data_IF_051061165001
#
_entry.id   IF_051061165001
#
_cell.length_a   1.000
_cell.length_b   1.000
_cell.length_c   1.000
_cell.angle_alpha   90.00
_cell.angle_beta   90.00
_cell.angle_gamma   90.00
#
_symmetry.space_group_name_H-M   'P 1'
#
loop_
_entity.id
_entity.type
_entity.pdbx_description
1 polymer ?
#
# COMPACT_ATOMS: atom_id res chain seq x y z
N UNK A 1 11.32 10.65 0.88
CA UNK A 1 10.66 10.00 0.30
C UNK A 1 9.65 10.11 -0.72
N UNK A 2 9.50 9.49 -1.84
CA UNK A 2 8.52 9.91 -2.88
C UNK A 2 6.98 10.12 -2.53
N UNK A 3 5.85 10.37 -2.36
CA UNK A 3 4.81 10.64 -2.71
C UNK A 3 3.45 11.18 -3.38
N UNK A 4 2.86 10.25 -4.22
CA UNK A 4 2.22 10.93 -5.29
C UNK A 4 0.64 10.93 -4.50
N UNK A 5 -0.06 11.81 -4.77
CA UNK A 5 -1.41 11.23 -5.14
C UNK A 5 -2.37 11.52 -6.22
N UNK A 6 -3.67 11.11 -6.48
CA UNK A 6 -4.69 11.48 -7.34
C UNK A 6 -5.91 10.86 -7.61
N UNK A 7 -6.87 11.46 -7.86
CA UNK A 7 -8.41 10.85 -7.76
C UNK A 7 -8.48 10.10 -9.37
N UNK A 8 -9.17 9.21 -9.48
CA UNK A 8 -9.56 8.26 -10.07
C UNK A 8 -11.04 8.78 -10.74
N UNK A 9 -10.93 8.31 -11.57
CA UNK A 9 -13.40 8.52 -12.03
C UNK A 9 -13.71 7.29 -11.92
N UNK A 10 -15.24 6.73 -11.57
CA UNK A 10 -15.65 6.01 -11.31
C UNK A 10 -15.49 4.95 -12.17
N UNK A 11 -15.64 3.53 -12.36
CA UNK A 11 -15.92 2.79 -13.21
C UNK A 11 -14.41 1.49 -13.56
N UNK A 12 -14.29 1.15 -12.27
CA UNK A 12 -12.89 0.38 -12.01
C UNK A 12 -12.69 -0.50 -13.28
N UNK A 13 -11.74 -0.62 -13.94
CA UNK A 13 -11.80 -1.82 -14.88
C UNK A 13 -10.70 -2.96 -13.57
N UNK A 14 -11.43 -4.06 -13.28
CA UNK A 14 -10.84 -5.15 -12.17
C UNK A 14 -9.47 -5.71 -12.82
N UNK A 15 -9.98 -5.58 -14.57
CA UNK A 15 -8.95 -6.75 -15.25
C UNK A 15 -7.30 -5.89 -15.52
N UNK A 16 -7.45 -4.82 -15.90
CA UNK A 16 -6.70 -4.00 -15.81
C UNK A 16 -5.77 -3.47 -15.04
N UNK A 17 -6.63 -3.06 -13.58
CA UNK A 17 -6.17 -3.00 -12.38
C UNK A 17 -5.45 -4.04 -11.89
N UNK A 18 -5.64 -5.47 -11.97
CA UNK A 18 -5.01 -6.58 -12.30
C UNK A 18 -3.94 -6.84 -12.11
N UNK A 19 -3.31 -6.30 -13.64
CA UNK A 19 -2.17 -6.22 -14.66
C UNK A 19 -1.19 -5.13 -13.81
N UNK A 20 -1.77 -3.98 -13.15
CA UNK A 20 -0.93 -3.26 -13.09
C UNK A 20 -0.51 -3.24 -11.17
N UNK A 21 -1.59 -4.12 -10.56
CA UNK A 21 -1.13 -3.84 -8.83
C UNK A 21 -1.33 -5.54 -8.53
N UNK A 22 -0.19 -6.26 -8.77
CA UNK A 22 -0.48 -7.71 -8.26
C UNK A 22 -0.78 -7.92 -7.04
N UNK A 23 -1.26 -7.22 -6.20
CA UNK A 23 -1.83 -7.72 -4.76
C UNK A 23 -3.09 -6.82 -4.45
N UNK A 24 -4.02 -7.39 -4.28
CA UNK A 24 -5.17 -6.85 -3.45
C UNK A 24 -6.37 -7.62 -2.72
N UNK A 25 -6.91 -6.98 -1.49
CA UNK A 25 -7.67 -7.27 -1.21
C UNK A 25 -8.99 -6.36 -0.94
N UNK A 26 -10.53 -6.79 -0.65
CA UNK A 26 -11.01 -6.52 -0.63
C UNK A 26 -12.26 -6.39 0.65
N UNK A 27 -12.23 -5.48 1.81
CA UNK A 27 -13.37 -5.37 2.98
C UNK A 27 -14.12 -4.73 2.64
N UNK A 28 -15.73 -5.06 2.88
CA UNK A 28 -16.61 -3.86 2.69
C UNK A 28 -16.89 -2.98 1.27
N UNK A 29 -16.53 -3.62 0.69
CA UNK A 29 -16.26 -3.00 -0.92
C UNK A 29 -15.61 -1.59 -0.91
N UNK A 30 -14.40 -2.04 0.36
CA UNK A 30 -13.27 -0.76 -0.47
C UNK A 30 -12.03 -1.86 -0.33
N UNK A 31 -11.55 -1.84 -1.77
CA UNK A 31 -10.45 -2.53 -2.70
C UNK A 31 -9.15 -1.96 -2.31
N UNK A 32 -8.23 -2.41 -1.51
CA UNK A 32 -6.46 -1.84 -1.48
C UNK A 32 -5.80 -3.03 -2.27
N UNK A 33 -5.34 -1.89 -3.11
CA UNK A 33 -4.48 -2.62 -4.06
C UNK A 33 -3.17 -2.33 -4.06
N UNK A 34 -1.56 -2.96 -4.06
CA UNK A 34 -0.39 -2.71 -3.64
C UNK A 34 0.06 -2.95 -4.95
N UNK A 35 1.44 -1.95 -5.85
CA UNK A 35 2.32 -2.81 -6.50
C UNK A 35 4.02 -2.37 -6.05
N UNK A 36 4.19 -3.12 -4.96
CA UNK A 36 5.52 -2.63 -4.95
C UNK A 36 6.60 -2.92 -6.15
N UNK A 37 7.91 -1.72 -5.68
CA UNK A 37 9.23 -2.08 -7.09
C UNK A 37 10.27 -1.55 -5.98
N UNK A 38 11.18 -2.17 -6.48
CA UNK A 38 12.70 -2.22 -5.94
C UNK A 38 12.98 -1.48 -6.55
N UNK A 39 14.15 -0.50 -5.70
CA UNK A 39 14.56 1.22 -6.12
C UNK A 39 16.24 0.48 -6.14
N UNK A 40 16.90 0.22 -7.28
CA UNK A 40 18.23 -0.15 -7.29
C UNK A 40 19.09 1.10 -6.92
N UNK A 41 18.74 2.36 -7.35
CA UNK A 41 19.14 3.85 -7.32
C UNK A 41 19.76 4.39 -5.43
N UNK A 42 18.51 3.85 -5.10
CA UNK A 42 18.48 4.17 -3.67
C UNK A 42 18.66 2.90 -2.52
N UNK A 43 19.25 1.54 -3.01
CA UNK A 43 19.79 0.51 -2.45
C UNK A 43 21.03 0.84 -2.37
N UNK A 44 21.54 -0.06 -1.67
CA UNK A 44 23.40 -0.46 -1.70
C UNK A 44 23.41 -1.71 -0.39
N UNK A 45 24.47 -2.70 -1.73
CA UNK A 45 23.53 -3.90 -1.29
C UNK A 45 25.83 -4.29 -0.28
N UNK A 46 26.22 -3.12 -0.39
CA UNK A 46 27.88 -3.73 0.51
C UNK A 46 27.22 -2.82 2.38
N UNK A 47 26.40 -1.31 1.81
CA UNK A 47 25.96 -1.05 3.12
C UNK A 47 24.25 -1.53 3.39
N UNK A 48 24.19 -2.81 4.30
CA UNK A 48 23.01 -3.71 3.88
C UNK A 48 21.73 -2.37 3.95
N UNK A 49 21.06 -2.20 2.69
CA UNK A 49 20.21 -1.12 2.84
C UNK A 49 19.71 -1.30 1.13
N UNK A 50 18.32 -1.80 1.57
CA UNK A 50 17.81 -2.14 0.37
C UNK A 50 16.50 -1.27 0.42
N UNK A 51 16.08 -0.54 -0.79
CA UNK A 51 15.06 0.47 -0.38
C UNK A 51 13.92 0.36 -1.71
N UNK A 52 12.34 0.15 -0.89
CA UNK A 52 11.73 -0.50 -2.26
C UNK A 52 10.77 0.84 -2.50
N UNK A 53 9.83 1.44 -3.56
CA UNK A 53 8.74 1.86 -3.49
C UNK A 53 7.47 1.08 -3.21
N UNK A 54 6.39 1.54 -2.75
CA UNK A 54 5.41 0.73 -3.47
C UNK A 54 3.77 1.98 -3.25
N UNK A 55 3.35 1.60 -4.79
CA UNK A 55 2.28 2.23 -5.11
C UNK A 55 1.07 1.72 -4.28
N UNK A 56 0.02 2.49 -3.54
CA UNK A 56 -0.96 1.96 -2.81
C UNK A 56 -2.46 2.59 -3.78
N UNK A 57 -3.34 1.70 -3.98
CA UNK A 57 -4.49 2.54 -4.75
C UNK A 57 -5.75 1.64 -3.49
N UNK A 58 -6.65 2.74 -3.13
CA UNK A 58 -7.43 2.71 -2.32
C UNK A 58 -9.19 2.60 -3.03
N UNK A 59 -9.50 1.56 -3.40
CA UNK A 59 -11.31 2.13 -4.55
C UNK A 59 -12.22 2.31 -3.42
N UNK A 60 -12.91 2.82 -3.48
CA UNK A 60 -14.43 2.78 -3.06
C UNK A 60 -15.95 1.93 -3.94
N UNK A 61 -15.93 0.91 -3.75
CA UNK A 61 -16.49 0.25 -4.70
C UNK A 61 -18.01 0.29 -3.83
N UNK A 62 -18.44 0.86 -2.99
CA UNK A 62 -19.63 0.86 -2.03
C UNK A 62 -20.58 2.36 -2.05
N UNK A 63 -21.32 2.29 -1.46
CA UNK A 63 -22.74 3.18 -1.87
C UNK A 63 -22.20 4.68 -1.12
N UNK A 64 -21.52 4.84 0.16
CA UNK A 64 -21.29 5.68 1.04
C UNK A 64 -20.06 6.08 0.43
N UNK A 65 -19.50 7.31 1.38
CA UNK A 65 -17.87 7.68 1.75
C UNK A 65 -17.42 7.39 2.39
N UNK A 66 -16.16 7.24 2.47
CA UNK A 66 -15.38 6.41 3.77
C UNK A 66 -14.44 7.54 3.67
N UNK A 67 -13.81 7.90 5.02
CA UNK A 67 -12.13 8.28 5.38
C UNK A 67 -11.71 7.59 6.27
N UNK A 68 -10.33 7.97 5.47
CA UNK A 68 -9.00 7.19 5.98
C UNK A 68 -8.67 7.91 7.08
N UNK A 69 -8.38 7.20 8.42
CA UNK A 69 -8.38 7.81 9.64
C UNK A 69 -6.70 7.34 10.37
N UNK A 70 -6.51 6.35 9.70
CA UNK A 70 -5.06 6.11 10.45
C UNK A 70 -4.90 4.57 9.85
N UNK A 71 -3.30 4.59 10.15
CA UNK A 71 -3.04 3.29 8.85
C UNK A 71 -1.95 2.61 10.46
N UNK A 72 -2.11 0.97 10.25
CA UNK A 72 -0.99 0.15 10.74
C UNK A 72 -0.50 -0.55 10.05
N UNK A 73 0.90 -0.66 10.23
CA UNK A 73 1.88 -1.88 9.07
C UNK A 73 2.98 -2.50 9.74
N UNK A 74 2.52 -3.55 9.43
CA UNK A 74 3.69 -5.01 10.50
C UNK A 74 4.70 -4.93 8.91
N UNK A 75 5.94 -4.82 9.19
CA UNK A 75 6.94 -4.93 8.58
C UNK A 75 8.08 -6.03 9.30
N UNK A 76 8.22 -7.09 7.82
CA UNK A 76 9.08 -8.01 8.40
C UNK A 76 10.01 -8.86 7.60
N UNK A 77 11.54 -8.21 7.93
CA UNK A 77 12.78 -8.67 6.89
C UNK A 77 12.49 -10.07 6.64
N UNK A 78 14.00 -10.16 6.16
CA UNK A 78 14.31 -11.39 5.80
C UNK A 78 14.91 -12.47 6.68
N UNK A 79 15.53 -11.88 7.79
CA UNK A 79 15.89 -12.18 9.05
C UNK A 79 14.69 -12.53 9.81
N UNK A 80 13.78 -11.85 10.00
CA UNK A 80 12.85 -12.51 10.88
C UNK A 80 12.19 -11.28 12.01
N UNK A 81 12.95 -10.15 11.44
CA UNK A 81 12.87 -8.74 12.66
C UNK A 81 11.13 -8.14 12.22
N UNK A 82 10.77 -7.66 12.88
CA UNK A 82 9.09 -7.64 12.75
C UNK A 82 9.22 -6.09 13.16
N UNK A 83 8.65 -5.24 12.83
CA UNK A 83 8.29 -3.57 12.90
C UNK A 83 6.79 -3.34 12.94
N UNK A 84 6.57 -2.78 13.75
CA UNK A 84 5.10 -2.18 13.73
C UNK A 84 4.74 -0.24 13.80
N UNK A 85 4.44 0.09 12.68
CA UNK A 85 4.36 1.43 12.30
C UNK A 85 2.62 1.57 12.76
N UNK A 86 2.45 2.70 13.25
CA UNK A 86 1.17 3.40 13.69
C UNK A 86 1.08 4.62 13.11
N UNK A 87 -0.15 5.70 13.02
CA UNK A 87 -0.07 6.90 12.63
C UNK A 87 -1.07 7.33 11.78
N UNK A 88 -1.41 8.39 12.25
CA UNK A 88 -2.59 9.36 11.32
C UNK A 88 -2.39 9.11 10.38
N UNK A 89 -3.61 8.88 9.31
CA UNK A 89 -3.64 9.28 7.39
C UNK A 89 -2.61 8.19 6.94
N UNK A 90 -2.15 8.85 5.83
CA UNK A 90 -1.05 8.61 4.82
C UNK A 90 -0.66 9.80 4.09
N UNK A 91 0.73 9.77 3.76
CA UNK A 91 1.13 10.96 3.50
C UNK A 91 0.40 12.20 3.77
N UNK A 92 0.57 12.75 5.31
CA UNK A 92 0.02 13.59 5.53
C UNK A 92 -1.35 13.91 5.84
N UNK A 93 -2.28 13.04 4.61
CA UNK A 93 -3.47 13.56 4.49
C UNK A 93 -4.53 12.31 5.56
N UNK A 94 -5.80 12.55 5.56
CA UNK A 94 -6.61 11.91 5.75
C UNK A 94 -7.89 11.61 4.72
N UNK A 95 -7.90 11.19 3.20
CA UNK A 95 -8.70 11.68 2.17
C UNK A 95 -10.27 10.75 2.70
N UNK A 96 -10.97 11.92 1.90
CA UNK A 96 -12.36 11.23 2.24
C UNK A 96 -12.31 10.54 0.05
N UNK A 97 -13.04 9.21 0.15
CA UNK A 97 -12.62 8.58 -0.91
C UNK A 97 -15.13 8.71 -0.98
N UNK A 98 -14.76 9.73 -2.60
CA UNK A 98 -16.45 8.92 -2.38
C UNK A 98 -16.87 7.65 -3.34
N UNK A 99 -17.97 7.01 -3.09
CA UNK A 99 -18.41 6.38 -3.87
C UNK A 99 -17.76 6.10 -5.46
N UNK A 100 -17.13 5.17 -5.65
CA UNK A 100 -16.65 5.10 -7.16
C UNK A 100 -15.28 5.59 -7.62
N UNK A 101 -14.90 6.51 -6.27
CA UNK A 101 -13.83 6.82 -6.60
C UNK A 101 -12.33 6.05 -5.92
N UNK A 102 -11.33 6.71 -6.41
CA UNK A 102 -10.23 5.86 -5.91
C UNK A 102 -9.43 6.82 -5.77
N UNK A 103 -8.53 6.57 -4.39
CA UNK A 103 -6.98 7.61 -3.42
C UNK A 103 -5.73 6.57 -3.86
N UNK A 104 -5.08 7.21 -4.09
CA UNK A 104 -3.40 6.92 -4.72
C UNK A 104 -2.86 7.36 -3.93
N UNK A 105 -1.50 6.63 -3.52
CA UNK A 105 -0.41 7.18 -3.01
C UNK A 105 0.54 6.30 -3.06
N UNK A 106 1.89 6.82 -3.11
CA UNK A 106 3.14 6.42 -3.39
C UNK A 106 4.46 6.28 -2.17
N UNK A 107 4.43 5.39 -1.46
CA UNK A 107 5.42 5.84 -0.22
C UNK A 107 6.70 4.58 -0.74
N UNK A 108 7.70 4.77 0.13
CA UNK A 108 8.89 3.67 0.39
C UNK A 108 9.19 2.86 1.50
N UNK A 109 9.95 1.60 1.63
CA UNK A 109 10.54 1.58 2.57
C UNK A 109 11.37 0.80 2.81
N UNK A 110 12.74 1.06 3.69
CA UNK A 110 14.13 0.86 3.43
C UNK A 110 14.06 -0.86 4.54
N UNK A 111 15.18 -1.93 4.42
CA UNK A 111 15.51 -3.45 4.86
C UNK A 111 16.12 -3.39 4.70
N UNK A 112 17.23 -3.83 5.56
CA UNK A 112 18.55 -3.73 5.84
C UNK A 112 19.02 -5.99 5.39
N UNK A 113 17.56 -6.27 4.92
CA UNK A 113 17.85 -7.81 3.93
C UNK A 113 17.13 -7.47 2.89
N UNK A 114 17.72 -8.43 1.87
CA UNK A 114 17.08 -8.41 0.63
C UNK A 114 15.44 -8.62 0.11
N UNK A 115 15.11 -9.35 0.94
CA UNK A 115 14.00 -9.41 1.40
C UNK A 115 12.91 -9.07 2.65
N UNK A 116 11.82 -9.14 2.17
CA UNK A 116 10.55 -9.18 3.48
C UNK A 116 9.26 -9.37 3.07
N UNK A 117 8.45 -9.52 3.85
CA UNK A 117 7.07 -8.98 4.00
C UNK A 117 6.29 -7.51 4.66
N UNK A 118 5.09 -6.98 3.91
CA UNK A 118 4.55 -6.29 4.59
C UNK A 118 3.11 -6.36 4.56
N UNK A 119 2.22 -6.23 5.62
CA UNK A 119 0.92 -6.08 6.00
C UNK A 119 0.20 -5.35 6.91
N UNK A 120 -0.86 -4.97 6.77
CA UNK A 120 -1.41 -4.24 7.81
C UNK A 120 -3.09 -3.85 7.49
N UNK A 121 -3.34 -2.71 7.81
CA UNK A 121 -5.05 -2.27 7.72
C UNK A 121 -4.76 -0.98 7.95
N UNK A 122 -5.82 -0.14 7.11
CA UNK A 122 -6.38 1.07 7.40
C UNK A 122 -7.65 1.00 8.32
N UNK A 123 -7.41 2.18 9.51
CA UNK A 123 -8.99 2.01 9.87
C UNK A 123 -9.48 3.71 9.10
N UNK A 124 -10.58 2.90 8.61
CA UNK A 124 -11.73 4.16 7.95
C UNK A 124 -13.29 4.21 8.73
N UNK A 125 -13.73 5.18 8.57
CA UNK A 125 -14.91 6.10 9.23
C UNK A 125 -16.34 6.26 8.04
N UNK A 126 -17.20 5.64 8.00
CA UNK A 126 -18.22 5.80 6.78
C UNK A 126 -19.54 6.73 7.74
N UNK A 127 -20.42 6.52 7.31
CA UNK A 127 -21.78 6.78 7.90
C UNK A 127 -22.40 5.62 8.54
N UNK A 128 -22.11 4.39 9.05
CA UNK A 128 -22.48 3.69 9.82
C UNK A 128 -21.38 3.77 11.06
N UNK A 129 -20.21 4.26 10.90
CA UNK A 129 -19.20 4.38 11.84
C UNK A 129 -18.06 3.81 11.36
N UNK A 130 -17.20 3.55 12.69
CA UNK A 130 -15.25 2.90 12.09
C UNK A 130 -15.48 1.41 11.42
N UNK A 131 -14.37 0.73 11.19
CA UNK A 131 -14.05 -0.19 10.56
C UNK A 131 -12.81 -0.13 10.01
N UNK A 132 -12.20 -1.42 10.33
CA UNK A 132 -10.90 -1.80 9.36
C UNK A 132 -10.78 -2.56 7.86
N UNK A 133 -10.12 -2.04 7.19
CA UNK A 133 -9.74 -2.62 5.48
C UNK A 133 -8.52 -2.79 5.75
N UNK A 134 -8.51 -4.21 5.25
CA UNK A 134 -7.36 -4.94 5.23
C UNK A 134 -6.28 -4.75 3.94
N UNK A 135 -4.48 -4.15 4.48
CA UNK A 135 -4.22 -4.37 3.21
C UNK A 135 -3.50 -5.75 2.63
N UNK A 136 -3.53 -5.59 1.51
CA UNK A 136 -3.16 -7.24 1.26
C UNK A 136 -1.38 -7.24 1.80
N UNK A 137 -1.15 -8.92 2.18
CA UNK A 137 0.40 -8.98 2.26
C UNK A 137 0.88 -9.12 1.31
N UNK A 138 2.17 -8.22 0.91
CA UNK A 138 2.95 -8.35 -0.37
C UNK A 138 4.35 -8.68 0.24
N UNK A 139 4.80 -9.56 -1.03
CA UNK A 139 6.74 -9.56 -0.93
C UNK A 139 7.47 -8.52 -1.42
N UNK A 140 8.20 -8.36 -0.51
CA UNK A 140 9.51 -7.39 -1.00
C UNK A 140 10.62 -8.36 -1.56
N UNK A 141 11.01 -7.86 -2.72
CA UNK A 141 12.34 -8.96 -2.88
C UNK A 141 13.37 -8.05 -4.32
N UNK A 142 14.40 -8.40 -4.15
CA UNK A 142 15.05 -7.35 -4.88
C UNK A 142 15.56 -8.57 -6.26
N UNK A 143 15.32 -7.99 -7.50
CA UNK A 143 14.80 -8.79 -8.45
C UNK A 143 16.57 -9.63 -8.94
N UNK A 144 16.38 -10.92 -9.09
CA UNK A 144 17.85 -11.66 -10.10
C UNK A 144 18.31 -10.58 -10.38
N UNK A 145 19.73 -11.25 -10.05
CA UNK A 145 21.04 -10.16 -10.54
C UNK A 145 20.83 -11.12 -12.31
N UNK A 146 20.87 -10.14 -13.21
CA UNK A 146 20.93 -10.11 -14.93
C UNK A 146 19.32 -10.29 -15.29
N UNK A 147 18.47 -10.64 -14.09
CA UNK A 147 17.19 -10.56 -14.43
C UNK A 147 16.51 -9.38 -14.77
N UNK A 148 16.54 -9.24 -15.81
CA UNK A 148 16.18 -7.64 -15.81
C UNK A 148 15.01 -8.38 -17.48
#
# INVERSE_FOLDING_TARGET
>A
MISTRHWSAPGFDTMVMGLIFPYAATTRDITVRVAPRYLPDQSDPDAPRHVWSYHVRIENGGSEAVQLRSRRWLITDGAGRCESIEGPGVIGQQPVIEPGMAFDYVSGVPLATPSGTMDGAYHMTGASGGFDVDIPAFVLTVPAAGGH
#
